data_IF_776679427406
#
_entry.id   IF_776679427406
#
_cell.length_a   1.000
_cell.length_b   1.000
_cell.length_c   1.000
_cell.angle_alpha   90.00
_cell.angle_beta   90.00
_cell.angle_gamma   90.00
#
_symmetry.space_group_name_H-M   'P 1'
#
loop_
_entity.id
_entity.type
_entity.pdbx_description
1 polymer ?
#
# COMPACT_ATOMS: atom_id res chain seq x y z
N UNK A 1 -62.67 36.23 -60.76
CA UNK A 1 -61.72 36.07 -61.94
C UNK A 1 -60.92 34.94 -61.67
N UNK A 2 -61.38 33.86 -62.97
CA UNK A 2 -60.50 33.11 -63.10
C UNK A 2 -58.64 33.15 -63.82
N UNK A 3 -57.56 32.10 -63.96
CA UNK A 3 -57.92 30.90 -63.91
C UNK A 3 -57.34 29.94 -63.61
N UNK A 4 -57.54 28.96 -63.24
CA UNK A 4 -56.81 27.74 -63.13
C UNK A 4 -55.63 27.16 -64.47
N UNK A 5 -54.58 26.97 -64.21
CA UNK A 5 -54.23 25.21 -63.76
C UNK A 5 -53.37 24.22 -62.49
N UNK A 6 -53.54 23.11 -62.30
CA UNK A 6 -52.98 22.06 -62.48
C UNK A 6 -52.74 20.98 -63.51
N UNK A 7 -51.34 20.93 -63.76
CA UNK A 7 -51.15 19.49 -63.55
C UNK A 7 -50.00 18.45 -63.56
N UNK A 8 -49.74 17.26 -62.95
CA UNK A 8 -48.90 16.15 -62.80
C UNK A 8 -47.90 16.40 -62.92
N UNK A 9 -46.57 16.03 -62.28
CA UNK A 9 -45.48 14.53 -63.45
C UNK A 9 -44.37 14.25 -62.06
N UNK A 10 -44.12 13.29 -61.98
CA UNK A 10 -43.50 12.62 -61.41
C UNK A 10 -42.00 12.56 -62.12
N UNK A 11 -40.45 12.75 -60.51
CA UNK A 11 -39.81 11.47 -61.18
C UNK A 11 -38.84 11.80 -59.74
N UNK A 12 -38.69 10.09 -59.92
CA UNK A 12 -37.66 10.27 -58.25
C UNK A 12 -36.09 10.36 -59.41
N UNK A 13 -35.36 10.86 -58.01
CA UNK A 13 -33.63 9.93 -57.78
C UNK A 13 -32.83 11.26 -58.21
N UNK A 14 -32.33 11.49 -57.40
CA UNK A 14 -30.70 11.40 -57.13
C UNK A 14 -29.94 11.56 -55.88
N UNK A 15 -30.17 11.00 -54.47
CA UNK A 15 -29.07 10.99 -53.66
C UNK A 15 -27.94 11.21 -53.90
N UNK A 16 -26.62 11.88 -53.97
CA UNK A 16 -25.13 11.56 -54.35
C UNK A 16 -24.57 10.95 -52.73
N UNK A 17 -23.73 9.90 -52.91
CA UNK A 17 -23.35 9.56 -52.54
C UNK A 17 -21.90 10.03 -52.04
N UNK A 18 -21.29 10.99 -50.91
CA UNK A 18 -20.31 11.43 -51.29
C UNK A 18 -19.80 10.37 -49.98
N UNK A 19 -18.45 9.33 -50.63
CA UNK A 19 -18.16 8.25 -49.69
C UNK A 19 -17.00 8.99 -48.79
N UNK A 20 -16.91 9.36 -47.92
CA UNK A 20 -15.98 10.16 -46.40
C UNK A 20 -15.15 8.35 -46.74
N UNK A 21 -13.57 8.72 -46.99
CA UNK A 21 -12.65 7.46 -46.00
C UNK A 21 -12.41 8.52 -44.99
N UNK A 22 -12.91 8.14 -44.00
CA UNK A 22 -12.63 8.16 -42.94
C UNK A 22 -11.27 7.02 -42.68
N UNK A 23 -9.92 7.73 -42.84
CA UNK A 23 -9.02 7.07 -42.16
C UNK A 23 -8.78 6.73 -40.28
N UNK A 24 -9.52 5.69 -39.97
CA UNK A 24 -9.37 5.65 -38.29
C UNK A 24 -8.20 5.65 -38.08
N UNK A 25 -7.34 6.50 -36.98
CA UNK A 25 -6.29 6.40 -37.00
C UNK A 25 -5.74 5.23 -35.85
N UNK A 26 -5.08 4.59 -35.55
CA UNK A 26 -4.68 3.83 -35.25
C UNK A 26 -4.95 4.30 -33.31
N UNK A 27 -6.24 4.08 -32.65
CA UNK A 27 -6.41 4.69 -31.05
C UNK A 27 -4.94 3.49 -30.44
N UNK A 28 -3.52 4.40 -29.97
CA UNK A 28 -2.67 4.08 -29.06
C UNK A 28 -3.03 3.26 -28.11
N UNK A 29 -3.52 1.99 -28.14
CA UNK A 29 -3.98 0.96 -27.31
C UNK A 29 -3.11 1.20 -26.08
N UNK A 30 -2.67 2.45 -25.10
CA UNK A 30 -1.92 2.21 -24.06
C UNK A 30 -2.03 0.74 -23.35
N UNK A 31 -0.81 -0.23 -23.73
CA UNK A 31 -0.65 -1.49 -22.97
C UNK A 31 -0.76 -1.21 -21.63
N UNK A 32 -1.98 -1.93 -21.40
CA UNK A 32 -2.37 -1.86 -20.13
C UNK A 32 -1.57 -3.00 -19.47
N UNK A 33 -1.54 -2.89 -18.45
CA UNK A 33 -0.54 -3.41 -17.56
C UNK A 33 -1.34 -4.58 -17.03
N UNK A 34 -0.90 -5.95 -17.18
CA UNK A 34 -1.56 -6.97 -16.88
C UNK A 34 -1.38 -7.31 -15.53
N UNK A 35 -1.63 -8.33 -14.95
CA UNK A 35 -1.31 -9.41 -13.65
C UNK A 35 0.00 -10.22 -14.16
N UNK A 36 0.59 -10.84 -13.59
CA UNK A 36 1.62 -11.89 -13.50
C UNK A 36 0.79 -12.75 -13.05
N UNK A 37 0.59 -14.20 -14.05
CA UNK A 37 0.13 -15.26 -13.42
C UNK A 37 1.26 -15.75 -12.77
N UNK A 38 1.21 -16.16 -11.87
CA UNK A 38 1.83 -17.32 -11.32
C UNK A 38 1.46 -19.07 -10.92
N UNK A 39 2.12 -19.94 -10.11
CA UNK A 39 1.22 -21.13 -10.10
C UNK A 39 0.08 -21.24 -9.36
N UNK A 40 -0.88 -22.21 -9.20
CA UNK A 40 -1.82 -22.59 -8.71
C UNK A 40 -2.46 -21.69 -8.02
N UNK A 41 -2.92 -20.38 -9.27
CA UNK A 41 -3.58 -19.24 -9.52
C UNK A 41 -2.95 -18.23 -8.57
N UNK A 42 -1.97 -18.16 -8.07
CA UNK A 42 -1.40 -16.70 -7.80
C UNK A 42 -1.52 -15.94 -8.75
N UNK A 43 -1.80 -14.50 -8.18
CA UNK A 43 -1.75 -13.72 -9.59
C UNK A 43 -0.26 -12.44 -8.60
N UNK A 44 0.60 -11.71 -9.42
CA UNK A 44 1.11 -10.83 -8.83
C UNK A 44 1.42 -9.34 -9.52
N UNK A 45 1.53 -8.29 -8.86
CA UNK A 45 1.35 -7.01 -9.12
C UNK A 45 2.13 -7.03 -10.94
N UNK A 46 2.12 -5.97 -11.67
CA UNK A 46 2.56 -5.87 -12.99
C UNK A 46 4.00 -4.75 -12.61
N UNK A 47 3.86 -4.65 -11.44
CA UNK A 47 5.08 -3.49 -10.73
C UNK A 47 5.66 -4.22 -10.21
N UNK A 48 5.58 -5.52 -9.44
CA UNK A 48 6.35 -6.75 -8.91
C UNK A 48 7.25 -7.37 -9.55
N UNK A 49 7.32 -6.91 -10.79
CA UNK A 49 8.11 -7.96 -11.77
C UNK A 49 9.58 -7.85 -11.22
N UNK A 50 9.85 -9.08 -11.19
CA UNK A 50 11.03 -9.25 -10.74
C UNK A 50 12.57 -9.27 -11.49
N UNK A 51 12.15 -9.82 -12.68
CA UNK A 51 13.36 -9.73 -13.51
C UNK A 51 13.46 -8.26 -13.76
N UNK A 52 12.84 -7.23 -13.83
CA UNK A 52 12.86 -6.11 -14.55
C UNK A 52 13.18 -4.75 -13.42
N UNK A 53 13.56 -5.19 -12.14
CA UNK A 53 13.42 -4.17 -11.08
C UNK A 53 14.75 -3.25 -10.95
N UNK A 54 13.97 -2.01 -11.14
CA UNK A 54 14.97 -0.76 -11.37
C UNK A 54 15.06 0.17 -9.93
N UNK A 55 16.18 0.14 -9.45
CA UNK A 55 16.58 1.04 -7.90
C UNK A 55 17.23 1.89 -8.52
N UNK A 56 17.06 3.09 -9.93
CA UNK A 56 18.07 4.22 -9.65
C UNK A 56 17.62 5.53 -8.98
N UNK A 57 16.27 5.18 -8.82
CA UNK A 57 15.77 6.32 -7.70
C UNK A 57 15.97 6.07 -5.73
N UNK A 58 16.41 4.74 -5.70
CA UNK A 58 16.24 4.20 -4.57
C UNK A 58 16.91 5.36 -3.56
N UNK A 59 18.45 5.36 -3.85
CA UNK A 59 19.03 6.25 -2.57
C UNK A 59 18.32 7.76 -2.50
N UNK A 60 17.78 8.25 -3.62
CA UNK A 60 17.34 9.43 -3.64
C UNK A 60 16.25 9.40 -2.85
N UNK A 61 14.89 8.26 -2.98
CA UNK A 61 13.69 8.17 -2.20
C UNK A 61 13.89 8.11 -0.71
N UNK A 62 15.41 7.58 -0.05
CA UNK A 62 15.80 7.02 0.32
C UNK A 62 16.50 7.71 1.40
N UNK A 63 16.84 9.26 0.85
CA UNK A 63 17.28 10.57 1.52
C UNK A 63 16.26 11.56 1.98
N UNK A 64 15.17 11.33 0.92
CA UNK A 64 13.77 12.22 0.75
C UNK A 64 13.56 11.94 2.15
N UNK A 65 13.07 10.56 2.72
CA UNK A 65 12.51 9.97 3.53
C UNK A 65 13.36 10.20 5.21
N UNK A 66 13.97 9.72 4.89
CA UNK A 66 15.20 10.08 5.92
C UNK A 66 15.68 11.62 6.51
N UNK A 67 15.23 12.67 5.96
CA UNK A 67 15.36 14.00 5.75
C UNK A 67 14.15 14.04 6.89
N UNK A 68 12.92 13.89 6.47
CA UNK A 68 11.48 13.79 6.79
C UNK A 68 11.34 13.10 8.07
N UNK A 69 11.95 11.81 7.99
CA UNK A 69 12.38 11.32 9.79
C UNK A 69 13.59 12.23 10.54
N UNK A 70 14.38 12.58 10.38
CA UNK A 70 15.18 13.90 10.99
C UNK A 70 14.09 14.71 11.14
N UNK A 71 13.86 15.67 10.78
CA UNK A 71 12.48 16.34 11.03
C UNK A 71 11.75 16.01 12.03
N UNK A 72 11.17 14.73 12.05
CA UNK A 72 10.05 14.43 13.16
C UNK A 72 11.22 14.35 14.28
N UNK A 73 11.92 13.56 14.66
CA UNK A 73 12.91 13.32 15.57
C UNK A 73 13.22 14.50 16.19
N UNK A 74 13.66 15.56 15.26
CA UNK A 74 14.26 17.31 15.92
C UNK A 74 12.40 17.58 16.12
N UNK A 75 11.92 17.56 16.54
CA UNK A 75 10.02 17.84 17.03
C UNK A 75 9.75 16.26 17.81
N UNK A 76 10.47 15.67 18.69
CA UNK A 76 10.34 14.83 19.06
C UNK A 76 9.89 13.35 19.21
N UNK A 77 9.54 13.62 18.14
CA UNK A 77 8.30 12.43 17.63
C UNK A 77 9.67 11.57 16.83
N UNK A 78 9.84 10.46 17.64
CA UNK A 78 10.76 8.83 16.95
C UNK A 78 10.10 8.22 15.66
N UNK A 79 10.74 7.92 15.18
CA UNK A 79 10.32 6.98 13.59
C UNK A 79 10.75 5.95 13.69
N UNK A 80 10.06 4.87 13.33
CA UNK A 80 10.27 3.01 12.85
C UNK A 80 9.71 3.42 11.78
N UNK A 81 10.72 2.55 10.75
CA UNK A 81 9.97 1.70 9.39
C UNK A 81 9.61 0.47 9.42
N UNK A 82 8.68 0.19 9.14
CA UNK A 82 7.78 -1.11 8.91
C UNK A 82 7.79 -1.27 7.56
N UNK A 83 8.82 -2.06 6.36
CA UNK A 83 9.18 -2.07 5.54
C UNK A 83 8.99 -3.20 5.17
N UNK A 84 7.72 -3.20 4.06
CA UNK A 84 6.54 -4.16 3.61
C UNK A 84 7.49 -5.07 2.72
N UNK A 85 7.98 -6.18 2.75
CA UNK A 85 8.28 -6.82 1.50
C UNK A 85 7.80 -7.17 0.35
N UNK A 86 7.85 -7.24 -0.89
CA UNK A 86 7.42 -7.40 -2.17
C UNK A 86 6.78 -9.02 -1.87
N UNK A 87 5.28 -9.33 -2.16
CA UNK A 87 4.90 -10.31 -2.26
C UNK A 87 5.65 -11.09 -3.19
N UNK A 88 5.85 -10.91 -4.47
CA UNK A 88 6.42 -12.11 -5.34
C UNK A 88 7.98 -12.35 -4.76
N UNK A 89 8.66 -11.48 -4.55
CA UNK A 89 10.13 -11.96 -3.54
C UNK A 89 9.27 -12.92 -2.45
N UNK A 90 8.55 -12.57 -1.55
CA UNK A 90 8.13 -13.34 -0.39
C UNK A 90 7.70 -14.82 -0.91
N UNK A 91 7.58 -14.97 -2.16
CA UNK A 91 6.71 -15.61 -2.97
C UNK A 91 7.18 -16.13 -4.10
N UNK A 92 8.19 -16.09 -3.96
CA UNK A 92 9.11 -16.23 -5.55
C UNK A 92 9.12 -17.88 -5.99
N UNK A 93 8.76 -18.72 -5.07
CA UNK A 93 8.12 -20.25 -5.76
C UNK A 93 7.20 -20.23 -6.68
N UNK A 94 6.16 -19.27 -5.85
CA UNK A 94 4.99 -19.51 -6.97
C UNK A 94 4.71 -18.45 -8.19
N UNK A 95 5.66 -17.65 -8.31
CA UNK A 95 5.78 -16.98 -9.72
C UNK A 95 6.30 -18.10 -10.71
N UNK A 96 5.72 -17.71 -11.71
CA UNK A 96 5.89 -18.59 -13.02
C UNK A 96 6.82 -19.41 -13.70
N UNK A 97 7.33 -20.95 -13.73
CA UNK A 97 8.48 -21.06 -14.61
C UNK A 97 9.17 -20.13 -15.46
N UNK A 98 10.76 -20.21 -15.39
CA UNK A 98 11.40 -19.06 -15.91
C UNK A 98 11.58 -17.63 -15.47
N UNK A 99 10.86 -17.41 -14.30
CA UNK A 99 10.84 -16.15 -13.79
C UNK A 99 11.92 -16.04 -12.67
N UNK A 100 13.15 -16.05 -12.98
CA UNK A 100 13.82 -16.09 -11.67
C UNK A 100 14.23 -14.73 -11.45
N UNK A 101 14.17 -13.53 -10.06
CA UNK A 101 14.19 -12.58 -9.51
C UNK A 101 15.69 -12.01 -9.94
N UNK A 102 16.25 -11.15 -10.36
CA UNK A 102 17.27 -10.22 -11.09
C UNK A 102 17.97 -10.31 -9.70
N UNK A 103 19.43 -9.68 -10.11
CA UNK A 103 20.24 -9.48 -8.85
C UNK A 103 20.07 -7.97 -7.80
N UNK A 104 19.45 -7.10 -9.17
CA UNK A 104 19.09 -6.11 -8.33
C UNK A 104 17.41 -6.30 -7.85
N UNK A 105 16.76 -7.15 -8.03
CA UNK A 105 15.74 -7.40 -7.14
C UNK A 105 15.98 -8.69 -6.05
N UNK A 106 17.33 -9.30 -6.20
CA UNK A 106 17.09 -9.89 -4.86
C UNK A 106 17.90 -8.78 -4.06
N UNK A 107 18.43 -7.69 -3.88
CA UNK A 107 19.04 -6.90 -3.40
C UNK A 107 18.59 -5.49 -2.37
N UNK A 108 17.26 -5.18 -3.70
CA UNK A 108 16.79 -3.38 -3.57
C UNK A 108 16.08 -4.12 -1.77
N UNK A 109 15.06 -5.04 -1.43
CA UNK A 109 14.95 -4.75 -0.17
C UNK A 109 15.80 -4.44 0.84
N UNK A 110 17.10 -5.13 1.15
CA UNK A 110 18.11 -4.92 2.08
C UNK A 110 19.03 -3.44 1.56
N UNK A 111 18.79 -3.25 0.50
CA UNK A 111 19.58 -1.76 0.14
C UNK A 111 19.18 -0.87 0.32
N UNK A 112 17.34 -1.09 0.65
CA UNK A 112 16.44 0.42 0.98
C UNK A 112 16.80 0.46 2.59
N UNK A 113 17.06 -0.70 3.43
CA UNK A 113 16.80 -1.21 4.74
C UNK A 113 18.12 0.26 4.90
N UNK A 114 19.32 -1.00 4.49
CA UNK A 114 20.35 0.03 4.59
C UNK A 114 20.60 1.62 4.44
N UNK A 115 19.98 2.22 3.37
CA UNK A 115 19.97 3.40 2.96
C UNK A 115 19.34 4.31 3.70
N UNK A 116 18.21 3.34 4.44
CA UNK A 116 17.44 4.52 5.26
C UNK A 116 18.00 4.55 6.75
N UNK A 117 18.78 3.51 7.10
CA UNK A 117 19.73 3.07 8.38
C UNK A 117 20.45 4.25 8.37
N UNK A 118 21.22 4.10 7.43
CA UNK A 118 22.58 5.18 6.60
C UNK A 118 22.07 6.96 6.76
N UNK A 119 20.92 7.09 6.39
CA UNK A 119 20.37 8.57 6.29
C UNK A 119 19.84 8.28 7.91
N UNK A 120 20.10 7.42 8.96
CA UNK A 120 19.64 8.07 10.10
C UNK A 120 18.61 7.80 10.56
N UNK A 121 17.50 6.66 10.10
CA UNK A 121 16.61 6.00 10.03
C UNK A 121 16.96 4.99 11.47
N UNK A 122 16.58 5.54 13.09
CA UNK A 122 16.93 4.46 13.91
C UNK A 122 16.65 3.14 13.93
N UNK A 123 15.76 2.65 13.42
CA UNK A 123 14.80 1.45 12.93
C UNK A 123 13.79 1.00 12.07
N UNK A 124 14.27 -0.21 11.30
CA UNK A 124 14.24 -0.51 9.93
C UNK A 124 14.07 -1.80 10.21
N UNK A 125 14.01 -3.24 10.42
CA UNK A 125 13.10 -4.29 10.52
C UNK A 125 13.50 -5.06 10.25
N UNK A 126 13.96 -6.34 9.99
CA UNK A 126 13.97 -7.37 9.06
C UNK A 126 12.51 -8.09 8.78
N UNK A 127 11.58 -7.87 7.55
CA UNK A 127 10.47 -8.54 7.73
C UNK A 127 10.65 -9.61 6.66
N UNK A 128 11.71 -9.00 5.62
CA UNK A 128 11.70 -10.54 4.30
C UNK A 128 12.07 -11.74 4.80
N UNK A 129 13.35 -11.87 5.84
CA UNK A 129 13.50 -12.99 6.38
C UNK A 129 12.61 -13.94 6.97
N UNK A 130 12.11 -13.35 8.15
CA UNK A 130 11.09 -14.38 8.89
C UNK A 130 9.71 -14.77 8.16
N UNK A 131 9.21 -13.62 7.10
CA UNK A 131 7.85 -14.01 6.45
C UNK A 131 8.01 -14.79 5.00
N UNK A 132 9.69 -14.62 4.46
CA UNK A 132 10.04 -15.59 3.34
C UNK A 132 10.29 -17.23 3.93
N UNK A 133 10.87 -17.02 5.73
CA UNK A 133 11.12 -18.32 6.04
C UNK A 133 9.56 -19.04 6.22
N UNK A 134 8.39 -18.39 6.87
CA UNK A 134 6.91 -18.45 7.50
C UNK A 134 6.59 -19.08 6.04
N UNK A 135 6.51 -18.54 5.01
CA UNK A 135 5.94 -18.85 3.78
C UNK A 135 6.64 -20.15 2.79
N UNK A 136 7.59 -20.51 2.86
CA UNK A 136 8.47 -21.77 2.73
C UNK A 136 8.00 -22.56 3.53
N UNK A 137 8.19 -22.79 5.00
CA UNK A 137 7.91 -23.66 5.77
C UNK A 137 6.60 -24.07 6.23
N UNK A 138 5.38 -23.16 6.06
CA UNK A 138 3.99 -23.33 6.09
C UNK A 138 3.20 -23.18 4.55
N UNK A 139 2.29 -23.77 4.09
CA UNK A 139 1.73 -23.67 3.11
C UNK A 139 0.58 -22.70 3.66
N UNK A 140 -0.56 -22.85 4.74
CA UNK A 140 -0.84 -21.87 5.39
C UNK A 140 -0.99 -21.66 6.86
N UNK A 141 -1.72 -20.62 7.82
CA UNK A 141 -2.38 -19.86 6.94
C UNK A 141 -1.00 -18.74 6.23
N UNK A 142 -1.37 -18.64 4.56
CA UNK A 142 -1.12 -17.77 3.57
C UNK A 142 -0.78 -16.53 4.16
N UNK A 143 0.18 -15.35 3.78
CA UNK A 143 1.09 -14.51 4.58
C UNK A 143 0.39 -13.21 3.91
N UNK A 144 0.23 -13.98 2.16
CA UNK A 144 -0.55 -12.85 1.29
C UNK A 144 -1.50 -13.80 0.80
N UNK A 145 -2.96 -13.20 0.13
CA UNK A 145 -3.36 -13.45 -0.43
C UNK A 145 -2.75 -13.41 -1.86
N UNK A 146 -3.70 -14.60 -3.25
CA UNK A 146 -2.70 -15.41 -4.17
C UNK A 146 -3.58 -14.03 -5.36
N UNK A 147 -4.63 -13.52 -4.92
CA UNK A 147 -5.39 -12.75 -6.39
C UNK A 147 -5.45 -11.33 -5.74
N UNK A 148 -4.59 -11.17 -4.99
CA UNK A 148 -4.56 -9.25 -4.08
C UNK A 148 -2.99 -9.18 -3.78
N UNK A 149 -3.13 -7.80 -3.99
CA UNK A 149 -1.42 -7.09 -3.33
C UNK A 149 -1.00 -7.51 -1.94
N UNK A 150 -2.39 -7.41 -1.05
CA UNK A 150 -2.23 -7.29 0.48
C UNK A 150 -1.64 -8.52 1.08
N UNK A 151 -1.20 -8.15 2.38
CA UNK A 151 -0.78 -9.35 3.22
C UNK A 151 -2.12 -9.77 3.49
N UNK A 152 -2.57 -11.41 4.23
CA UNK A 152 -3.27 -11.60 5.36
C UNK A 152 -2.75 -11.02 6.42
N UNK A 153 -4.15 -10.96 7.50
CA UNK A 153 -4.34 -10.86 8.76
C UNK A 153 -3.02 -11.82 9.08
N UNK A 154 -2.78 -12.81 9.07
CA UNK A 154 -1.91 -13.90 9.52
C UNK A 154 0.02 -13.00 8.99
N UNK A 155 -0.27 -12.45 8.03
CA UNK A 155 1.43 -11.93 7.47
C UNK A 155 0.94 -10.40 8.21
N UNK A 156 0.16 -9.96 8.29
CA UNK A 156 0.04 -8.49 8.93
C UNK A 156 0.76 -8.55 10.41
N UNK A 157 -0.46 -9.84 11.31
CA UNK A 157 0.13 -10.46 12.48
C UNK A 157 1.40 -10.90 12.78
N UNK A 158 2.69 -11.70 12.19
CA UNK A 158 3.46 -11.45 12.34
C UNK A 158 4.76 -10.78 11.85
N UNK A 159 3.88 -9.65 11.09
CA UNK A 159 4.78 -8.24 10.56
C UNK A 159 4.76 -7.38 12.17
N UNK A 160 3.42 -7.41 12.39
CA UNK A 160 3.59 -6.95 13.70
C UNK A 160 4.32 -7.35 15.17
N UNK A 161 4.35 -9.06 14.96
CA UNK A 161 5.09 -9.50 16.07
C UNK A 161 6.24 -8.99 16.06
N UNK A 162 7.16 -9.00 14.90
CA UNK A 162 8.86 -8.60 14.72
C UNK A 162 8.74 -6.88 15.00
N UNK A 163 7.73 -6.16 14.70
CA UNK A 163 8.13 -4.73 15.01
C UNK A 163 7.60 -4.49 16.37
N UNK A 164 6.58 -5.36 17.35
CA UNK A 164 6.58 -5.20 18.63
C UNK A 164 7.86 -5.34 19.34
N UNK A 165 8.28 -6.83 18.80
CA UNK A 165 9.73 -7.10 19.33
C UNK A 165 11.21 -6.19 19.31
N UNK A 166 11.10 -5.32 18.16
CA UNK A 166 11.79 -5.04 17.88
C UNK A 166 12.52 -3.69 18.30
N UNK A 167 10.81 -2.90 18.23
CA UNK A 167 10.68 -1.89 19.23
C UNK A 167 10.54 -1.68 20.72
N UNK A 168 10.39 -2.71 21.19
CA UNK A 168 10.81 -3.00 22.91
C UNK A 168 12.05 -3.20 23.26
N UNK A 169 12.72 -3.71 22.30
CA UNK A 169 14.21 -4.22 22.61
C UNK A 169 14.76 -2.40 22.27
N UNK A 170 14.42 -1.75 20.95
CA UNK A 170 15.21 -0.19 20.91
C UNK A 170 15.20 0.42 21.60
N UNK A 171 13.60 0.80 22.35
CA UNK A 171 12.78 1.76 22.55
C UNK A 171 12.53 1.55 24.40
N UNK A 172 12.81 2.73 25.11
CA UNK A 172 12.00 2.97 26.51
C UNK A 172 10.95 3.48 26.64
N UNK A 173 9.90 3.19 26.81
CA UNK A 173 8.61 3.82 26.78
C UNK A 173 8.20 4.39 28.57
N UNK A 174 7.49 5.42 28.25
CA UNK A 174 6.88 5.60 29.56
C UNK A 174 5.93 4.78 30.15
N UNK A 175 5.33 5.18 31.06
CA UNK A 175 3.94 4.52 31.84
C UNK A 175 3.27 4.46 30.02
N UNK A 176 2.23 2.95 30.17
CA UNK A 176 1.95 3.48 29.00
C UNK A 176 0.36 4.11 29.36
N UNK A 177 -0.42 4.74 28.46
CA UNK A 177 -2.01 5.70 28.48
C UNK A 177 -3.11 4.91 29.02
N UNK A 178 -2.98 3.43 28.29
CA UNK A 178 -3.88 2.45 28.81
C UNK A 178 -3.40 0.98 27.78
N UNK A 179 -4.51 0.19 28.14
CA UNK A 179 -3.70 -1.46 28.20
C UNK A 179 -3.38 -1.36 26.50
N UNK A 180 -2.89 -2.46 25.94
CA UNK A 180 -2.83 -2.61 24.63
C UNK A 180 -4.21 -3.41 24.14
N UNK A 181 -4.45 -3.83 22.92
CA UNK A 181 -5.90 -4.47 22.69
C UNK A 181 -5.75 -6.32 22.42
N UNK A 182 -6.68 -6.45 23.24
CA UNK A 182 -6.62 -7.96 23.41
C UNK A 182 -7.27 -8.60 21.65
N UNK A 183 -6.16 -9.76 21.48
CA UNK A 183 -6.83 -10.31 20.32
C UNK A 183 -7.42 -11.52 20.31
N UNK A 184 -8.73 -11.90 20.09
CA UNK A 184 -9.79 -13.01 20.48
C UNK A 184 -9.09 -13.86 19.52
N UNK A 185 -10.20 -15.14 19.69
CA UNK A 185 -9.98 -16.16 19.16
C UNK A 185 -9.48 -15.96 17.45
N UNK A 186 -9.27 -17.03 16.69
CA UNK A 186 -9.49 -16.83 15.09
C UNK A 186 -10.62 -16.95 14.82
N UNK A 187 -11.07 -15.81 13.63
CA UNK A 187 -12.53 -15.88 13.40
C UNK A 187 -12.35 -16.63 11.69
N UNK A 188 -13.12 -16.70 10.81
CA UNK A 188 -12.95 -17.32 9.33
C UNK A 188 -13.85 -15.64 9.05
N UNK A 189 -13.28 -15.24 7.94
CA UNK A 189 -13.72 -13.71 7.28
C UNK A 189 -13.89 -14.76 5.95
N UNK A 190 -14.26 -14.07 4.56
CA UNK A 190 -14.15 -14.14 3.17
C UNK A 190 -13.54 -12.50 2.14
N UNK A 191 -12.77 -12.97 1.87
CA UNK A 191 -12.17 -11.74 1.07
C UNK A 191 -13.39 -11.19 0.19
N UNK A 192 -13.18 -9.93 0.40
CA UNK A 192 -14.78 -8.99 -0.21
C UNK A 192 -14.30 -8.59 -1.62
N UNK A 193 -12.93 -8.26 -2.15
CA UNK A 193 -12.42 -7.63 -3.39
C UNK A 193 -10.95 -8.46 -3.05
N UNK A 194 -10.84 -9.12 -4.70
CA UNK A 194 -9.11 -8.90 -4.84
C UNK A 194 -8.74 -7.72 -5.93
N UNK A 195 -7.75 -7.15 -5.68
CA UNK A 195 -7.79 -6.11 -6.62
C UNK A 195 -6.57 -6.26 -7.23
N UNK A 196 -6.20 -7.86 -7.61
CA UNK A 196 -4.97 -7.95 -8.89
C UNK A 196 -6.32 -8.59 -9.80
N UNK A 197 -7.49 -8.37 -10.05
CA UNK A 197 -8.73 -8.55 -11.21
C UNK A 197 -8.85 -7.78 -11.71
N UNK A 198 -8.38 -6.39 -11.35
CA UNK A 198 -8.69 -5.08 -12.19
C UNK A 198 -7.65 -5.68 -13.55
N UNK A 199 -6.37 -6.32 -13.02
CA UNK A 199 -5.37 -6.38 -13.73
C UNK A 199 -5.62 -7.93 -14.98
N UNK A 200 -7.16 -7.97 -14.82
CA UNK A 200 -7.15 -9.88 -15.46
C UNK A 200 -8.60 -9.19 -16.08
N UNK A 201 -8.62 -10.13 -17.56
CA UNK A 201 -9.51 -9.75 -18.40
C UNK A 201 -10.85 -10.34 -17.30
N UNK A 202 -11.80 -9.81 -17.84
CA UNK A 202 -12.86 -10.24 -17.26
C UNK A 202 -14.07 -11.77 -17.06
N UNK A 203 -13.17 -12.15 -18.34
CA UNK A 203 -13.57 -13.30 -18.98
C UNK A 203 -12.85 -14.71 -17.96
N UNK A 204 -11.65 -13.89 -17.39
CA UNK A 204 -10.69 -14.85 -16.81
C UNK A 204 -10.88 -14.83 -15.35
N UNK A 205 -11.65 -13.91 -15.07
CA UNK A 205 -11.36 -13.16 -13.29
C UNK A 205 -11.93 -14.92 -12.40
N UNK A 206 -13.40 -15.85 -13.16
CA UNK A 206 -13.65 -16.42 -12.21
C UNK A 206 -12.70 -17.73 -12.14
N UNK A 207 -11.97 -17.67 -12.34
CA UNK A 207 -10.66 -18.40 -12.18
C UNK A 207 -9.78 -18.32 -10.29
N UNK A 208 -10.15 -16.95 -10.13
CA UNK A 208 -9.78 -16.43 -8.72
C UNK A 208 -10.80 -15.78 -7.92
N UNK A 209 -11.17 -16.86 -7.50
CA UNK A 209 -12.51 -16.43 -6.54
C UNK A 209 -12.09 -15.98 -5.21
N UNK A 210 -12.67 -15.87 -4.59
CA UNK A 210 -12.78 -14.74 -3.13
C UNK A 210 -12.43 -15.87 -2.16
N UNK A 211 -11.10 -15.40 -1.27
CA UNK A 211 -10.20 -16.80 -0.29
C UNK A 211 -10.81 -15.72 0.56
N UNK A 212 -11.18 -17.38 1.21
CA UNK A 212 -11.66 -17.49 2.91
C UNK A 212 -9.72 -17.36 3.69
N UNK A 213 -9.89 -16.06 5.02
CA UNK A 213 -8.55 -16.44 5.68
C UNK A 213 -9.34 -16.32 7.37
N UNK A 214 -8.53 -16.55 7.82
CA UNK A 214 -8.41 -16.11 9.86
C UNK A 214 -8.06 -15.36 10.18
N UNK A 215 -9.09 -14.52 11.02
CA UNK A 215 -8.37 -12.75 11.79
C UNK A 215 -8.79 -13.38 13.08
N UNK A 216 -7.87 -12.72 13.66
CA UNK A 216 -7.96 -12.36 15.63
C UNK A 216 -8.00 -11.26 15.80
N UNK A 217 -10.03 -11.18 15.73
CA UNK A 217 -10.11 -9.58 15.52
C UNK A 217 -10.16 -8.99 17.20
N UNK A 218 -10.02 -7.74 17.32
CA UNK A 218 -9.62 -7.46 18.83
C UNK A 218 -11.12 -7.66 19.58
N UNK A 219 -10.91 -8.03 20.80
CA UNK A 219 -12.13 -8.04 21.91
C UNK A 219 -12.70 -6.78 22.35
N UNK A 220 -13.90 -6.32 21.82
CA UNK A 220 -14.54 -5.49 22.41
C UNK A 220 -13.80 -5.15 24.16
N UNK A 221 -13.54 -4.24 24.74
CA UNK A 221 -13.16 -3.54 26.30
C UNK A 221 -15.04 -3.12 26.31
N UNK A 222 -15.50 -4.17 27.00
CA UNK A 222 -16.98 -4.29 27.92
C UNK A 222 -16.66 -3.17 28.62
N UNK A 223 -17.78 -1.79 28.69
CA UNK A 223 -17.91 -1.04 29.71
C UNK A 223 -17.64 0.86 29.11
N UNK A 224 -17.42 1.11 27.65
CA UNK A 224 -17.04 2.05 26.79
C UNK A 224 -18.66 3.18 27.13
N UNK A 225 -18.85 3.74 27.72
CA UNK A 225 -19.66 4.82 28.18
C UNK A 225 -19.02 5.99 27.75
N UNK A 226 -19.18 6.47 26.61
CA UNK A 226 -18.83 8.03 26.63
C UNK A 226 -17.28 7.98 25.62
N UNK A 227 -17.49 8.88 24.49
CA UNK A 227 -15.73 9.19 23.95
C UNK A 227 -14.68 9.28 24.72
N UNK A 228 -14.18 8.28 25.07
CA UNK A 228 -12.74 8.27 25.47
C UNK A 228 -11.54 8.99 24.05
N UNK A 229 -11.45 9.88 24.54
CA UNK A 229 -10.35 10.42 23.90
C UNK A 229 -9.19 9.94 23.19
N UNK A 230 -9.20 9.52 21.85
CA UNK A 230 -7.68 8.43 21.32
C UNK A 230 -6.44 8.92 22.11
N UNK A 231 -5.74 8.52 23.38
CA UNK A 231 -4.97 8.92 24.38
C UNK A 231 -3.19 8.13 23.32
N UNK A 232 -3.34 7.10 22.56
CA UNK A 232 -2.48 6.62 21.98
C UNK A 232 -0.75 7.26 21.91
N UNK A 233 -0.05 6.91 22.55
CA UNK A 233 1.26 7.18 22.70
C UNK A 233 2.01 6.98 21.27
N UNK A 234 1.42 6.06 20.75
CA UNK A 234 2.18 5.60 19.44
C UNK A 234 1.33 5.15 18.40
N UNK A 235 1.24 5.86 17.11
CA UNK A 235 0.68 5.46 15.80
C UNK A 235 1.16 5.00 14.67
N UNK A 236 0.71 4.58 13.77
CA UNK A 236 0.78 3.65 12.45
C UNK A 236 0.45 4.25 11.49
N UNK A 237 1.15 4.73 10.57
CA UNK A 237 0.84 5.74 9.40
C UNK A 237 1.40 4.63 8.45
N UNK A 238 0.37 4.81 6.93
CA UNK A 238 0.77 3.84 6.14
C UNK A 238 -0.15 3.87 4.80
N UNK A 239 -0.13 2.72 4.15
CA UNK A 239 -1.49 2.28 2.96
C UNK A 239 -2.27 1.61 3.44
N UNK A 240 -2.87 0.88 2.20
CA UNK A 240 -4.21 0.00 2.80
C UNK A 240 -4.04 -1.05 3.37
N UNK A 241 -2.31 -1.61 3.46
CA UNK A 241 -2.13 -2.90 4.12
C UNK A 241 -1.99 -2.25 5.45
N UNK A 242 -2.03 -1.27 5.68
CA UNK A 242 -3.12 -1.12 7.71
C UNK A 242 -4.20 -1.06 7.48
N UNK A 243 -5.00 -1.34 6.29
CA UNK A 243 -6.44 -1.52 6.30
C UNK A 243 -6.93 -2.38 7.43
N UNK A 244 -8.08 -1.82 8.92
CA UNK A 244 -8.50 -2.75 9.70
C UNK A 244 -8.56 -4.46 9.19
N UNK A 245 -8.91 -4.47 8.41
CA UNK A 245 -9.47 -5.86 8.14
C UNK A 245 -8.03 -6.47 7.76
N UNK A 246 -6.65 -6.21 8.08
CA UNK A 246 -5.56 -6.66 8.25
C UNK A 246 -5.12 -6.66 9.68
N UNK A 247 -5.91 -6.26 10.60
CA UNK A 247 -5.57 -6.50 11.85
C UNK A 247 -4.06 -6.34 12.49
N UNK A 248 -2.80 -5.24 11.58
CA UNK A 248 -1.68 -4.75 12.05
C UNK A 248 -1.81 -3.87 13.25
N UNK A 249 -2.13 -2.77 13.40
CA UNK A 249 -2.19 -2.41 14.30
C UNK A 249 -2.59 -2.59 15.33
N UNK A 250 -3.61 -3.24 15.46
CA UNK A 250 -4.16 -4.00 16.72
C UNK A 250 -3.50 -5.39 17.15
N UNK A 251 -2.58 -5.83 16.48
CA UNK A 251 -1.72 -6.84 16.51
C UNK A 251 -0.51 -6.14 17.18
N UNK A 252 0.46 -4.42 16.54
CA UNK A 252 1.35 -4.10 17.11
C UNK A 252 0.63 -3.58 18.49
N UNK A 253 -0.53 -3.00 19.15
CA UNK A 253 -0.99 -2.51 20.28
C UNK A 253 -0.93 -4.11 21.20
N UNK A 254 -1.74 -5.17 20.62
CA UNK A 254 -1.23 -5.93 21.37
C UNK A 254 0.23 -6.71 21.99
N UNK A 255 1.18 -6.62 21.03
CA UNK A 255 2.58 -7.12 20.93
C UNK A 255 3.19 -5.61 21.98
N UNK A 256 3.39 -4.66 21.60
CA UNK A 256 3.35 -3.33 22.63
C UNK A 256 3.00 -3.17 23.74
N UNK A 257 1.62 -4.09 24.42
CA UNK A 257 1.05 -3.82 25.45
C UNK A 257 0.72 -2.35 25.61
N UNK A 258 0.05 -1.69 24.62
CA UNK A 258 0.07 -0.19 24.97
C UNK A 258 -1.06 0.19 23.68
N UNK A 259 -2.33 1.56 23.71
CA UNK A 259 -3.08 1.60 22.45
C UNK A 259 -2.20 2.38 21.63
N UNK A 260 -2.92 1.76 20.50
CA UNK A 260 -2.16 2.41 19.43
C UNK A 260 -3.15 3.06 17.85
N UNK A 261 -3.13 3.53 17.80
CA UNK A 261 -3.63 4.99 17.00
C UNK A 261 -3.68 4.38 15.36
N UNK A 262 -4.25 4.47 14.33
CA UNK A 262 -3.77 3.99 12.68
C UNK A 262 -4.63 5.22 12.18
N UNK A 263 -3.82 5.73 10.98
CA UNK A 263 -4.05 6.73 10.07
C UNK A 263 -3.34 5.53 8.75
N UNK A 264 -4.65 5.81 7.85
CA UNK A 264 -4.36 5.01 6.58
C UNK A 264 -4.58 5.51 5.75
N UNK A 265 -4.44 5.59 4.38
CA UNK A 265 -4.69 5.70 2.83
C UNK A 265 -4.33 4.65 2.02
N UNK A 266 -5.28 4.42 0.85
CA UNK A 266 -4.88 3.91 -0.62
C UNK A 266 -3.82 4.28 -1.05
N UNK A 267 -2.98 3.46 -1.69
CA UNK A 267 -1.58 3.20 -1.98
C UNK A 267 -1.43 4.57 -3.19
N UNK A 268 -2.30 4.89 -3.73
CA UNK A 268 -1.99 5.81 -4.95
C UNK A 268 -1.71 7.25 -4.18
N UNK A 269 -2.45 7.14 -2.88
CA UNK A 269 -1.57 8.78 -2.38
C UNK A 269 0.09 8.57 -1.91
N UNK A 270 0.66 7.64 -2.22
CA UNK A 270 1.77 7.22 -1.96
C UNK A 270 1.93 7.73 -0.13
N UNK A 271 3.56 7.29 -0.61
CA UNK A 271 3.54 7.42 1.24
C UNK A 271 4.39 9.13 1.77
N UNK A 272 4.25 10.09 0.97
CA UNK A 272 4.40 11.35 1.29
C UNK A 272 3.76 11.92 1.66
N UNK A 273 2.36 12.17 0.46
CA UNK A 273 1.11 12.67 0.85
C UNK A 273 0.03 11.81 2.44
N UNK A 274 0.12 10.62 2.43
CA UNK A 274 -0.07 9.95 3.36
C UNK A 274 0.77 10.39 5.12
N UNK A 275 1.93 11.09 4.84
CA UNK A 275 2.63 11.02 6.03
C UNK A 275 2.01 12.54 6.19
N UNK A 276 1.92 13.33 4.80
CA UNK A 276 2.02 14.68 5.06
C UNK A 276 0.87 14.80 5.61
N UNK A 277 -0.66 14.17 5.19
CA UNK A 277 -2.08 14.47 5.41
C UNK A 277 -1.95 13.88 7.25
N UNK A 278 -1.15 12.68 7.51
CA UNK A 278 -1.30 12.48 9.36
C UNK A 278 -0.88 13.27 10.03
N UNK A 279 0.18 14.23 9.45
CA UNK A 279 0.66 15.43 10.24
C UNK A 279 0.07 16.75 10.03
N UNK A 280 -0.66 16.79 8.89
CA UNK A 280 -1.74 17.90 9.05
C UNK A 280 -2.99 17.69 9.45
N UNK A 281 -2.96 16.68 10.66
CA UNK A 281 -4.67 15.87 11.21
C UNK A 281 -4.55 16.64 12.44
N UNK A 282 -5.98 16.66 12.94
CA UNK A 282 -5.78 17.39 14.08
C UNK A 282 -5.78 16.33 15.44
N UNK A 283 -5.33 15.20 14.96
CA UNK A 283 -5.10 14.04 15.81
C UNK A 283 -3.00 14.15 16.01
N UNK A 284 -2.98 14.56 15.34
CA UNK A 284 -1.37 14.88 15.68
C UNK A 284 -1.24 16.29 16.07
N UNK A 285 -1.76 16.97 15.58
CA UNK A 285 -1.69 18.56 15.69
C UNK A 285 -2.12 18.69 17.39
N UNK A 286 -2.87 17.79 18.00
CA UNK A 286 -3.49 17.84 19.33
C UNK A 286 -2.42 17.01 19.65
N UNK A 287 -2.73 16.04 19.84
CA UNK A 287 -1.41 15.20 20.64
C UNK A 287 -0.22 14.19 19.62
N UNK A 288 0.68 14.73 19.76
CA UNK A 288 2.17 13.64 18.77
C UNK A 288 2.30 12.77 19.61
N UNK A 289 2.53 11.91 18.96
CA UNK A 289 2.97 10.49 19.49
C UNK A 289 4.11 10.36 19.97
N UNK A 290 4.59 9.52 20.93
CA UNK A 290 5.88 9.46 21.02
C UNK A 290 6.64 8.58 20.02
N UNK A 291 6.16 7.90 19.94
CA UNK A 291 6.47 6.74 18.42
C UNK A 291 5.64 6.77 17.16
N UNK A 292 6.30 6.96 15.81
CA UNK A 292 5.60 6.72 14.45
C UNK A 292 5.81 5.71 14.21
N UNK A 293 5.34 4.88 13.82
CA UNK A 293 5.84 3.63 13.08
C UNK A 293 4.86 3.44 11.39
N UNK A 294 5.95 4.30 10.76
CA UNK A 294 5.96 4.30 9.27
C UNK A 294 5.79 3.06 8.81
N UNK A 295 4.59 3.27 8.14
CA UNK A 295 4.72 1.88 7.10
C UNK A 295 4.98 2.23 5.04
N UNK A 296 6.15 1.68 5.12
CA UNK A 296 6.43 1.66 3.86
C UNK A 296 6.10 -0.16 2.52
N UNK A 297 6.28 0.28 1.27
CA UNK A 297 6.39 -1.09 0.65
C UNK A 297 7.17 -1.01 -0.05
N UNK A 298 8.42 -2.11 -0.30
CA UNK A 298 8.85 -2.17 -1.28
C UNK A 298 9.27 -1.76 -2.67
N UNK A 299 8.14 -1.86 -3.11
CA UNK A 299 8.32 -1.57 -4.70
C UNK A 299 7.88 0.44 -4.57
N UNK A 300 7.28 1.08 -2.99
CA UNK A 300 7.62 2.18 -3.11
C UNK A 300 8.87 2.93 -3.04
N UNK A 301 9.99 2.47 -2.80
CA UNK A 301 11.00 3.01 -2.29
C UNK A 301 12.05 3.56 -3.73
N UNK A 302 11.49 3.34 -4.81
CA UNK A 302 12.01 3.75 -6.16
C UNK A 302 10.86 5.05 -6.60
N UNK A 303 9.92 5.30 -6.59
CA UNK A 303 9.03 6.43 -6.44
C UNK A 303 9.07 7.46 -5.85
N UNK A 304 9.60 8.46 -6.44
CA UNK A 304 9.89 10.23 -6.03
C UNK A 304 8.44 10.41 -5.82
N UNK A 305 8.58 11.53 -4.82
CA UNK A 305 7.12 12.39 -4.85
C UNK A 305 6.46 12.73 -6.02
N UNK A 306 7.20 12.69 -7.29
CA UNK A 306 6.85 13.52 -8.35
C UNK A 306 6.15 12.73 -9.20
N UNK A 307 6.42 11.44 -8.80
CA UNK A 307 5.98 10.06 -9.64
C UNK A 307 4.29 10.25 -9.99
N UNK A 308 4.07 11.00 -10.76
CA UNK A 308 2.64 11.40 -11.07
C UNK A 308 1.65 10.13 -12.10
N UNK A 309 2.76 8.68 -12.45
CA UNK A 309 2.02 7.72 -12.56
C UNK A 309 1.64 7.04 -11.48
N UNK A 310 2.58 6.88 -10.41
CA UNK A 310 2.17 6.11 -9.37
C UNK A 310 1.86 6.85 -8.36
N UNK A 311 0.86 8.20 -7.93
CA UNK A 311 0.31 9.24 -7.73
C UNK A 311 -0.28 10.34 -8.49
N UNK A 312 -1.44 10.04 -8.76
CA UNK A 312 -2.05 10.64 -9.92
C UNK A 312 -2.24 11.96 -9.20
N UNK A 313 -2.82 12.12 -8.18
CA UNK A 313 -3.91 13.09 -7.60
C UNK A 313 -3.07 13.24 -6.33
N UNK A 314 -1.76 12.96 -6.19
CA UNK A 314 -1.05 13.37 -4.54
C UNK A 314 0.46 13.76 -5.20
N UNK A 315 0.94 13.58 -6.45
CA UNK A 315 2.31 13.77 -6.66
C UNK A 315 2.40 15.44 -6.54
N UNK A 316 3.66 15.31 -6.12
CA UNK A 316 4.48 16.67 -5.77
C UNK A 316 6.07 16.82 -5.44
N UNK A 317 6.37 18.11 -5.68
CA UNK A 317 7.88 18.18 -5.47
C UNK A 317 8.37 17.79 -4.15
N UNK A 318 9.62 17.34 -4.21
CA UNK A 318 10.42 17.47 -3.05
C UNK A 318 9.86 18.29 -2.24
N UNK A 319 10.47 19.38 -2.53
CA UNK A 319 10.55 21.04 -1.63
C UNK A 319 9.20 20.97 -1.54
N UNK A 320 8.16 20.47 -2.14
CA UNK A 320 6.72 20.75 -1.30
C UNK A 320 6.74 19.74 -0.34
N UNK A 321 7.16 18.70 -0.64
CA UNK A 321 6.51 17.73 0.68
C UNK A 321 7.62 17.95 1.88
N UNK A 322 8.82 18.22 1.63
CA UNK A 322 9.49 18.61 3.13
C UNK A 322 9.49 19.95 3.73
N UNK A 323 8.95 20.72 2.61
CA UNK A 323 8.39 21.98 2.97
C UNK A 323 7.19 21.97 4.20
N UNK A 324 6.34 20.41 3.59
CA UNK A 324 4.65 20.42 4.05
C UNK A 324 5.17 19.96 5.30
N UNK A 325 6.31 18.69 5.59
CA UNK A 325 6.34 17.91 6.98
C UNK A 325 7.51 19.11 8.00
N UNK A 326 7.65 19.99 7.29
CA UNK A 326 8.63 21.44 8.06
C UNK A 326 7.55 22.00 8.89
N UNK A 327 6.50 22.44 7.67
CA UNK A 327 5.15 23.38 8.33
C UNK A 327 4.89 22.98 9.35
N UNK A 328 4.44 21.54 9.33
CA UNK A 328 3.71 20.65 10.04
C UNK A 328 4.08 20.52 11.11
N UNK A 329 4.52 19.94 11.61
CA UNK A 329 5.68 20.20 12.81
C UNK A 329 6.25 21.57 13.73
N UNK A 330 5.15 23.08 13.06
CA UNK A 330 5.55 24.22 13.76
C UNK A 330 6.44 24.35 13.50
N UNK A 331 7.75 24.62 12.36
CA UNK A 331 9.00 25.04 11.79
C UNK A 331 8.80 26.80 11.91
#
# INVERSE_FOLDING_TARGET
>A
MNPSPTPVLTRRGLVALAAGTALAAPAAQAQRLSAIRGRDGWLFAPWDNVQQADTTNLPRVCEILAEAVGMLRAAHVETVITLIPSKAMVYRNMLPPGMAPSPVAQRRYEAARAALTQGGVRLVPDLMTPMAREAAARPEPRLFFKADTHWTPAGAELAAGVMASAIQAAFRFPASPGPGERLGPPVQRVRGRNDLLDFVPPEERRAFPAESFLIRAPVPRGGATLVQEDRSDVAVVGSSFLAPEFNFAAALSAGLSRPVALDWKTANFGPYETLLSYLRSQTFQRQRPLLLVLSLLEGAMVLLPSNRSAFPQHAMSTDAFLGGVRAALGG
#
